data_IF_505457076462
#
_entry.id   IF_505457076462
#
_cell.length_a   1.000
_cell.length_b   1.000
_cell.length_c   1.000
_cell.angle_alpha   90.00
_cell.angle_beta   90.00
_cell.angle_gamma   90.00
#
_symmetry.space_group_name_H-M   'P 1'
#
loop_
_entity.id
_entity.type
_entity.pdbx_description
1 polymer ?
#
# COMPACT_ATOMS: atom_id res chain seq x y z
N UNK A 1 22.96 -8.42 5.69
CA UNK A 1 22.67 -7.58 5.04
C UNK A 1 23.18 -6.45 4.50
N UNK A 2 23.18 -5.85 5.46
CA UNK A 2 24.52 -4.60 5.81
C UNK A 2 25.03 -5.33 6.98
N UNK A 3 26.20 -5.21 6.92
CA UNK A 3 27.17 -5.95 8.22
C UNK A 3 26.99 -4.93 9.40
N UNK A 4 27.90 -5.04 10.63
CA UNK A 4 27.83 -4.24 11.78
C UNK A 4 28.92 -3.10 11.56
N UNK A 5 29.69 -3.22 10.44
CA UNK A 5 30.57 -2.15 10.15
C UNK A 5 29.80 -0.82 8.70
N UNK A 6 28.56 -1.04 8.59
CA UNK A 6 28.02 -0.59 7.82
C UNK A 6 27.84 -0.57 6.60
N UNK A 7 28.41 -1.95 5.52
CA UNK A 7 29.00 -1.87 4.83
C UNK A 7 27.88 -3.17 3.93
N UNK A 8 27.74 -3.68 2.57
CA UNK A 8 26.96 -4.10 2.00
C UNK A 8 27.63 -5.83 2.09
N UNK A 9 27.37 -6.40 2.93
CA UNK A 9 27.03 -8.02 3.06
C UNK A 9 27.80 -8.60 1.13
N UNK A 10 28.52 -9.82 1.21
CA UNK A 10 28.65 -10.35 -0.06
C UNK A 10 27.18 -10.87 -0.96
N UNK A 11 25.97 -11.23 0.12
CA UNK A 11 25.25 -11.26 -0.72
C UNK A 11 23.99 -10.33 -1.28
N UNK A 12 24.24 -9.37 -0.62
CA UNK A 12 23.28 -7.94 -0.64
C UNK A 12 24.02 -7.17 -2.44
N UNK A 13 25.55 -7.69 -2.47
CA UNK A 13 25.99 -7.20 -3.58
C UNK A 13 25.41 -8.12 -5.02
N UNK A 14 25.82 -9.24 -4.70
CA UNK A 14 25.33 -10.55 -5.27
C UNK A 14 23.57 -10.18 -6.06
N UNK A 15 23.17 -9.63 -4.74
CA UNK A 15 21.67 -9.83 -4.98
C UNK A 15 21.34 -8.57 -5.60
N UNK A 16 22.14 -7.27 -5.99
CA UNK A 16 22.26 -6.30 -7.11
C UNK A 16 22.67 -6.75 -8.63
N UNK A 17 22.77 -7.72 -8.23
CA UNK A 17 23.66 -8.32 -9.88
C UNK A 17 22.75 -9.30 -10.76
N UNK A 18 21.93 -9.12 -12.14
CA UNK A 18 20.81 -9.43 -12.32
C UNK A 18 21.40 -11.03 -12.94
N UNK A 19 22.64 -11.11 -13.46
CA UNK A 19 23.44 -12.34 -13.11
C UNK A 19 23.44 -12.89 -12.22
N UNK A 20 23.67 -12.99 -10.96
CA UNK A 20 22.94 -13.56 -9.44
C UNK A 20 22.18 -13.41 -8.59
N UNK A 21 21.34 -12.82 -8.96
CA UNK A 21 20.34 -12.23 -8.16
C UNK A 21 19.64 -13.49 -7.98
N UNK A 22 18.88 -15.10 -8.93
CA UNK A 22 18.75 -16.37 -8.69
C UNK A 22 19.50 -16.70 -7.73
N UNK A 23 20.97 -16.78 -8.07
CA UNK A 23 21.27 -17.98 -6.82
C UNK A 23 21.50 -16.87 -5.71
N UNK A 24 21.58 -15.34 -5.66
CA UNK A 24 21.24 -14.84 -3.96
C UNK A 24 20.05 -15.14 -3.08
N UNK A 25 19.10 -15.11 -4.24
CA UNK A 25 17.77 -15.20 -3.73
C UNK A 25 18.02 -16.93 -3.10
N UNK A 26 17.96 -17.79 -4.12
CA UNK A 26 18.02 -19.45 -3.35
C UNK A 26 19.05 -19.45 -2.11
N UNK A 27 20.50 -19.04 -1.92
CA UNK A 27 20.89 -18.43 -1.02
C UNK A 27 20.34 -17.93 0.34
N UNK A 28 19.37 -16.80 0.07
CA UNK A 28 18.34 -16.35 1.03
C UNK A 28 17.30 -16.54 1.81
N UNK A 29 16.58 -17.57 0.79
CA UNK A 29 15.49 -18.23 1.23
C UNK A 29 16.40 -19.17 2.43
N UNK A 30 17.27 -20.14 1.67
CA UNK A 30 18.00 -21.10 2.87
C UNK A 30 18.49 -20.58 4.09
N UNK A 31 18.79 -19.29 4.04
CA UNK A 31 19.43 -18.74 5.80
C UNK A 31 17.95 -17.94 6.41
N UNK A 32 17.08 -17.37 5.45
CA UNK A 32 16.11 -16.69 6.01
C UNK A 32 15.10 -17.22 6.66
N UNK A 33 14.56 -17.87 6.04
CA UNK A 33 13.51 -19.25 6.19
C UNK A 33 13.44 -20.51 6.70
N UNK A 34 12.74 -21.34 7.76
CA UNK A 34 13.29 -22.31 8.14
C UNK A 34 12.77 -23.21 7.16
N UNK A 35 13.53 -24.48 6.97
CA UNK A 35 13.14 -25.41 6.15
C UNK A 35 11.79 -26.09 5.99
N UNK A 36 11.07 -26.27 7.13
CA UNK A 36 9.63 -26.56 7.51
C UNK A 36 8.76 -25.59 6.04
N UNK A 37 9.25 -24.74 5.93
CA UNK A 37 8.43 -23.72 4.74
C UNK A 37 8.53 -24.21 3.87
N UNK A 38 9.83 -24.21 3.21
CA UNK A 38 10.24 -24.95 1.92
C UNK A 38 10.06 -26.07 1.37
N UNK A 39 9.81 -27.05 2.69
CA UNK A 39 9.01 -28.67 1.91
C UNK A 39 8.16 -28.26 2.16
N UNK A 40 7.02 -27.42 2.89
CA UNK A 40 5.37 -26.81 2.82
C UNK A 40 5.19 -26.22 1.19
N UNK A 41 6.56 -25.80 0.71
CA UNK A 41 5.72 -24.97 -0.74
C UNK A 41 7.10 -25.45 -1.68
N UNK A 42 7.07 -26.63 -2.17
CA UNK A 42 8.15 -27.15 -3.17
C UNK A 42 7.87 -26.43 -4.43
N UNK A 43 6.52 -26.64 -5.00
CA UNK A 43 6.39 -26.19 -6.66
C UNK A 43 6.84 -24.83 -6.60
N UNK A 44 6.54 -24.65 -7.97
CA UNK A 44 7.07 -22.61 -8.14
C UNK A 44 5.68 -22.20 -8.04
N UNK A 45 4.43 -23.01 -8.35
CA UNK A 45 3.09 -22.21 -8.51
C UNK A 45 2.44 -21.93 -6.93
N UNK A 46 3.01 -21.14 -6.49
CA UNK A 46 2.72 -21.15 -4.85
C UNK A 46 1.57 -20.11 -4.70
N UNK A 47 0.15 -20.81 -3.46
CA UNK A 47 -0.78 -20.62 -3.00
C UNK A 47 0.06 -19.22 -2.11
N UNK A 48 -0.35 -17.87 -2.38
CA UNK A 48 -0.31 -16.87 -0.99
C UNK A 48 -1.53 -16.88 0.25
N UNK A 49 -2.34 -17.33 -0.01
CA UNK A 49 -3.41 -17.53 1.06
C UNK A 49 -2.70 -18.36 2.27
N UNK A 50 -2.23 -19.65 1.50
CA UNK A 50 -1.51 -20.71 2.27
C UNK A 50 -0.61 -20.47 3.27
N UNK A 51 0.82 -19.75 2.36
CA UNK A 51 1.97 -19.08 3.20
C UNK A 51 1.59 -18.10 4.28
N UNK A 52 0.22 -16.95 3.74
CA UNK A 52 0.18 -15.99 4.78
C UNK A 52 -0.61 -17.08 5.67
N UNK A 53 -1.55 -17.64 6.23
CA UNK A 53 -1.76 -18.46 7.26
C UNK A 53 -0.47 -19.20 7.88
N UNK A 54 0.42 -19.76 7.22
CA UNK A 54 1.60 -20.46 7.77
C UNK A 54 2.30 -19.63 8.52
N UNK A 55 2.44 -17.91 8.27
CA UNK A 55 3.35 -17.12 8.55
C UNK A 55 2.45 -16.31 10.02
N UNK A 56 0.75 -16.52 9.94
CA UNK A 56 -0.06 -16.39 11.10
C UNK A 56 0.23 -17.00 12.38
N UNK A 57 0.09 -18.70 11.54
CA UNK A 57 0.15 -19.35 12.79
C UNK A 57 1.33 -19.88 13.27
N UNK A 58 2.58 -19.90 12.46
CA UNK A 58 4.27 -20.06 13.00
C UNK A 58 4.57 -18.90 13.52
N UNK A 59 4.69 -17.88 13.35
CA UNK A 59 5.37 -16.67 12.81
C UNK A 59 4.61 -15.93 14.02
N UNK A 60 3.11 -16.56 14.48
CA UNK A 60 2.32 -15.13 15.42
C UNK A 60 2.09 -14.06 14.72
N UNK A 61 2.63 -13.54 13.29
CA UNK A 61 2.54 -12.33 13.03
C UNK A 61 0.73 -11.75 12.56
N UNK A 62 0.58 -11.01 12.89
CA UNK A 62 -0.93 -9.93 12.56
C UNK A 62 -1.22 -10.26 11.28
N UNK A 63 -2.06 -10.04 10.39
CA UNK A 63 -2.90 -10.56 9.21
C UNK A 63 -2.14 -9.81 7.90
N UNK A 64 -1.66 -8.48 8.24
CA UNK A 64 -1.24 -7.74 7.28
C UNK A 64 0.57 -7.70 7.32
N UNK A 65 1.04 -8.06 8.54
CA UNK A 65 2.47 -8.33 8.34
C UNK A 65 2.54 -9.88 7.39
N UNK A 66 1.56 -10.82 7.94
CA UNK A 66 1.70 -11.77 7.34
C UNK A 66 1.26 -12.15 5.74
N UNK A 67 0.91 -10.95 5.15
CA UNK A 67 0.27 -10.82 4.18
C UNK A 67 1.31 -9.87 2.86
N UNK A 68 2.28 -9.27 3.92
CA UNK A 68 3.90 -8.70 3.12
C UNK A 68 4.60 -9.57 3.41
N UNK A 69 5.19 -10.75 4.52
CA UNK A 69 5.72 -11.36 4.48
C UNK A 69 5.99 -13.04 3.07
N UNK A 70 4.50 -13.33 2.98
CA UNK A 70 3.91 -13.94 2.17
C UNK A 70 4.43 -13.46 0.47
N UNK A 71 4.26 -12.28 0.41
CA UNK A 71 4.78 -11.46 -0.83
C UNK A 71 5.91 -11.65 -1.27
N UNK A 72 6.81 -11.14 -0.04
CA UNK A 72 8.23 -11.22 0.10
C UNK A 72 8.66 -13.06 -0.16
N UNK A 73 8.39 -13.61 0.24
CA UNK A 73 8.48 -14.96 0.11
C UNK A 73 8.55 -15.46 -1.57
N UNK A 74 7.12 -15.36 -1.92
CA UNK A 74 6.67 -15.20 -3.20
C UNK A 74 8.06 -15.00 -3.90
N UNK A 75 8.58 -13.74 -3.93
CA UNK A 75 9.08 -12.87 -5.07
C UNK A 75 11.06 -13.41 -4.82
N UNK A 76 11.03 -13.76 -3.74
CA UNK A 76 12.38 -14.45 -3.59
C UNK A 76 12.45 -16.00 -4.26
N UNK A 77 11.12 -16.83 -4.01
CA UNK A 77 11.12 -17.83 -4.40
C UNK A 77 10.94 -18.10 -6.11
N UNK A 78 10.26 -16.96 -6.75
CA UNK A 78 10.07 -16.70 -8.10
C UNK A 78 11.46 -16.39 -8.83
N UNK A 79 12.59 -16.23 -8.10
CA UNK A 79 13.62 -15.83 -8.70
C UNK A 79 13.89 -15.37 -9.77
N UNK A 80 13.02 -14.84 -10.45
CA UNK A 80 12.78 -14.29 -11.78
C UNK A 80 12.62 -12.52 -12.15
N UNK A 81 13.89 -11.88 -12.53
CA UNK A 81 13.78 -10.62 -12.92
C UNK A 81 12.62 -10.44 -13.76
N UNK A 82 11.58 -9.67 -13.28
CA UNK A 82 10.70 -9.52 -14.74
C UNK A 82 11.14 -8.06 -14.81
N UNK A 83 11.19 -8.18 -15.98
CA UNK A 83 11.91 -6.84 -17.18
C UNK A 83 10.77 -5.94 -17.18
N UNK A 84 10.72 -4.96 -16.61
CA UNK A 84 9.47 -4.10 -16.67
C UNK A 84 10.11 -3.03 -17.46
N UNK A 85 9.89 -2.99 -19.02
CA UNK A 85 10.25 -2.03 -19.81
C UNK A 85 9.50 -0.69 -19.21
N UNK A 86 10.85 0.10 -19.22
CA UNK A 86 10.74 1.54 -18.99
C UNK A 86 9.68 2.13 -19.75
N UNK A 87 8.93 2.00 -20.59
CA UNK A 87 8.15 2.63 -21.64
C UNK A 87 6.63 2.76 -20.84
N UNK A 88 6.34 4.30 -21.04
CA UNK A 88 5.26 4.81 -20.35
C UNK A 88 3.79 4.90 -20.94
N UNK A 89 3.39 3.49 -20.62
CA UNK A 89 2.26 3.61 -20.48
C UNK A 89 1.11 2.92 -19.64
N UNK A 90 0.18 3.84 -19.04
CA UNK A 90 -0.99 3.51 -18.02
C UNK A 90 -1.49 3.20 -19.35
N UNK A 91 -2.00 1.42 -18.98
CA UNK A 91 -3.30 0.63 -19.54
C UNK A 91 -4.22 0.84 -18.15
N UNK A 92 -5.19 0.47 -17.78
CA UNK A 92 -6.09 0.11 -16.63
C UNK A 92 -6.27 -1.68 -16.82
N UNK A 93 -6.06 -2.27 -16.12
CA UNK A 93 -6.95 -3.64 -15.79
C UNK A 93 -7.78 -3.02 -14.49
N UNK A 94 -8.99 -2.99 -15.60
CA UNK A 94 -10.00 -2.98 -13.79
C UNK A 94 -10.05 -4.51 -13.58
N UNK A 95 -10.16 -4.48 -12.08
CA UNK A 95 -10.47 -6.13 -11.32
C UNK A 95 -11.29 -5.70 -10.53
N UNK A 96 -12.93 -6.18 -11.22
CA UNK A 96 -13.89 -6.60 -10.19
C UNK A 96 -13.61 -6.88 -9.24
N UNK A 97 -14.25 -5.93 -7.94
CA UNK A 97 -13.89 -6.36 -6.58
C UNK A 97 -15.51 -7.12 -5.95
N UNK A 98 -15.39 -8.31 -6.14
CA UNK A 98 -16.84 -9.40 -5.51
C UNK A 98 -17.39 -8.77 -4.18
N UNK A 99 -18.26 -8.67 -4.17
CA UNK A 99 -19.71 -8.29 -3.32
C UNK A 99 -19.43 -9.13 -2.18
N UNK A 100 -19.05 -8.18 -1.17
CA UNK A 100 -18.44 -8.44 0.14
C UNK A 100 -19.88 -8.48 1.29
N UNK A 101 -20.81 -8.97 1.10
CA UNK A 101 -22.20 -8.22 2.11
C UNK A 101 -21.56 -8.59 3.81
N UNK A 102 -21.82 -7.87 5.01
CA UNK A 102 -21.60 -7.70 6.31
C UNK A 102 -23.02 -7.77 6.44
N UNK A 103 -23.46 -8.39 7.67
CA UNK A 103 -24.95 -7.79 7.91
C UNK A 103 -25.79 -7.40 8.59
N UNK A 104 -26.81 -6.39 8.30
CA UNK A 104 -27.65 -5.26 8.94
C UNK A 104 -27.78 -5.79 10.59
N UNK A 105 -27.68 -4.97 11.06
CA UNK A 105 -27.92 -5.07 12.82
C UNK A 105 -29.14 -3.53 12.93
N UNK A 106 -30.43 -4.15 13.26
CA UNK A 106 -31.59 -2.88 13.34
C UNK A 106 -31.42 -2.11 15.04
N UNK A 107 -31.73 -1.11 14.79
CA UNK A 107 -32.66 -0.39 15.39
C UNK A 107 -33.43 0.62 14.76
N UNK A 108 -34.59 1.21 15.11
CA UNK A 108 -35.63 1.88 14.94
C UNK A 108 -36.76 2.16 16.24
N UNK A 109 -37.67 2.90 15.72
CA UNK A 109 -38.27 4.06 15.25
C UNK A 109 -38.14 5.68 15.84
N UNK A 110 -38.23 6.81 16.23
CA UNK A 110 -39.71 7.24 15.67
C UNK A 110 -39.58 8.74 15.88
N UNK A 111 -40.63 9.72 15.01
CA UNK A 111 -41.67 9.44 13.93
C UNK A 111 -41.21 9.95 12.63
N UNK A 112 -41.98 11.45 12.26
CA UNK A 112 -42.26 12.60 12.26
C UNK A 112 -42.34 13.28 11.32
N UNK A 113 -43.08 13.88 10.89
CA UNK A 113 -44.88 13.90 9.87
C UNK A 113 -44.92 14.79 8.53
N UNK A 114 -45.22 13.83 7.74
CA UNK A 114 -46.39 15.40 6.77
C UNK A 114 -45.83 15.72 5.65
N UNK A 115 -46.04 15.24 4.66
CA UNK A 115 -46.58 15.76 2.96
C UNK A 115 -45.05 16.38 2.52
N UNK A 116 -44.98 15.98 1.33
CA UNK A 116 -44.64 16.02 -0.57
C UNK A 116 -45.03 17.53 -0.46
N UNK A 117 -44.20 18.07 -1.39
CA UNK A 117 -44.56 18.09 -2.95
C UNK A 117 -43.33 18.37 -3.60
N UNK A 118 -43.80 17.65 -5.07
CA UNK A 118 -43.11 17.94 -6.34
C UNK A 118 -41.53 17.88 -6.92
N UNK A 119 -41.51 16.77 -7.73
CA UNK A 119 -39.53 16.57 -8.48
C UNK A 119 -39.35 17.77 -9.49
N UNK A 120 -38.86 18.63 -8.80
CA UNK A 120 -38.08 19.51 -9.52
C UNK A 120 -36.69 19.18 -9.93
N UNK A 121 -37.02 18.71 -11.78
CA UNK A 121 -35.57 18.13 -12.43
C UNK A 121 -34.52 19.50 -12.45
N UNK A 122 -33.77 19.54 -11.86
CA UNK A 122 -32.42 20.20 -11.80
C UNK A 122 -31.68 19.60 -13.07
N UNK A 123 -30.91 20.25 -14.00
CA UNK A 123 -29.77 20.05 -15.00
C UNK A 123 -29.02 19.70 -14.13
N UNK A 124 -28.27 18.41 -14.17
CA UNK A 124 -27.14 17.85 -12.94
C UNK A 124 -25.92 18.39 -13.99
N UNK A 125 -25.26 19.31 -13.43
CA UNK A 125 -23.63 19.68 -14.06
C UNK A 125 -22.78 18.27 -14.45
N UNK A 126 -22.50 18.15 -15.66
CA UNK A 126 -21.79 17.23 -15.94
C UNK A 126 -20.23 17.46 -15.70
N UNK A 127 -19.81 17.96 -14.22
CA UNK A 127 -18.60 18.29 -13.74
C UNK A 127 -18.08 16.88 -13.86
N UNK A 128 -16.89 16.33 -14.49
CA UNK A 128 -16.34 15.25 -14.55
C UNK A 128 -15.23 15.19 -12.94
N UNK A 129 -15.69 13.84 -12.55
CA UNK A 129 -15.17 13.83 -10.78
C UNK A 129 -13.82 14.67 -11.31
N UNK A 130 -13.14 15.86 -10.29
CA UNK A 130 -12.27 16.05 -10.28
C UNK A 130 -11.41 15.27 -8.81
N UNK A 131 -10.14 14.88 -8.87
CA UNK A 131 -9.59 13.81 -7.91
C UNK A 131 -9.69 14.82 -6.50
N UNK A 132 -11.02 14.76 -5.58
CA UNK A 132 -10.91 15.01 -3.94
C UNK A 132 -9.82 14.88 -3.32
N UNK A 133 -8.52 15.52 -3.43
CA UNK A 133 -7.16 15.52 -2.66
C UNK A 133 -7.82 16.09 -0.83
N UNK A 134 -8.07 15.55 0.07
CA UNK A 134 -7.61 15.90 1.40
C UNK A 134 -6.56 15.84 1.47
N UNK A 135 -5.72 16.73 2.48
CA UNK A 135 -4.45 17.28 2.47
C UNK A 135 -4.67 18.00 4.34
N UNK A 136 -4.16 17.13 5.39
CA UNK A 136 -4.07 17.29 6.43
C UNK A 136 -2.33 17.97 6.82
N UNK A 137 -2.02 19.10 7.30
CA UNK A 137 -1.06 19.73 7.08
C UNK A 137 -1.03 19.79 8.84
N UNK A 138 0.17 19.46 9.26
CA UNK A 138 0.61 19.82 10.76
C UNK A 138 1.67 20.62 10.88
N UNK A 139 2.02 22.06 11.11
CA UNK A 139 2.95 23.43 11.40
C UNK A 139 3.17 22.95 12.52
N UNK A 140 4.63 22.93 13.16
CA UNK A 140 5.03 23.13 14.18
C UNK A 140 5.95 24.54 13.96
N UNK A 141 5.06 25.19 15.27
CA UNK A 141 5.79 26.96 15.06
C UNK A 141 6.63 26.80 16.60
N UNK A 142 7.85 27.57 16.43
CA UNK A 142 8.45 27.97 17.74
C UNK A 142 7.73 28.88 18.43
N UNK A 143 7.64 28.74 20.00
CA UNK A 143 7.04 29.79 20.69
C UNK A 143 7.67 31.47 20.50
N UNK A 144 8.92 31.28 20.37
CA UNK A 144 9.68 32.72 20.28
C UNK A 144 9.33 33.03 18.47
N UNK A 145 8.91 32.26 17.66
CA UNK A 145 7.95 33.07 16.27
C UNK A 145 7.63 34.12 16.26
N UNK A 146 7.56 34.86 15.49
CA UNK A 146 7.38 36.47 15.42
C UNK A 146 5.78 36.08 14.60
N UNK A 147 4.96 37.01 14.54
CA UNK A 147 3.55 37.00 14.08
C UNK A 147 3.74 37.12 12.26
N UNK A 148 5.06 37.89 11.89
CA UNK A 148 5.53 38.14 10.34
C UNK A 148 5.99 36.89 9.71
N UNK A 149 6.66 36.09 10.66
CA UNK A 149 7.36 34.53 10.41
C UNK A 149 5.79 33.71 10.71
N UNK A 150 5.12 33.58 11.00
CA UNK A 150 3.60 33.21 10.92
C UNK A 150 3.13 33.64 9.80
N UNK A 151 2.69 34.27 9.53
CA UNK A 151 2.11 34.81 8.48
C UNK A 151 2.93 34.85 6.72
N UNK A 152 4.28 34.66 6.93
CA UNK A 152 4.76 33.81 6.04
C UNK A 152 4.80 32.78 5.32
N UNK A 153 4.36 31.82 6.39
CA UNK A 153 4.25 29.94 6.21
C UNK A 153 2.86 30.21 5.90
N UNK A 154 1.49 30.76 6.28
CA UNK A 154 0.26 30.70 5.70
C UNK A 154 0.41 31.41 4.05
N UNK A 155 1.21 32.49 3.96
CA UNK A 155 1.23 32.90 2.44
C UNK A 155 1.99 31.84 1.62
N UNK A 156 3.05 31.26 1.84
CA UNK A 156 3.80 30.37 1.31
C UNK A 156 2.51 29.22 1.09
N UNK A 157 2.10 28.44 2.44
CA UNK A 157 0.63 27.51 2.00
C UNK A 157 -0.09 27.87 1.24
N UNK A 158 -0.57 29.36 1.22
CA UNK A 158 -1.80 29.44 0.52
C UNK A 158 -1.39 29.67 -1.51
N UNK A 159 -0.12 29.89 -1.70
CA UNK A 159 0.43 30.31 -2.64
C UNK A 159 0.68 28.77 -3.53
N UNK A 160 0.76 27.83 -2.86
CA UNK A 160 0.78 26.35 -3.52
C UNK A 160 -0.14 25.53 -3.14
N UNK A 161 -1.33 25.77 -1.93
CA UNK A 161 -2.57 25.49 -1.90
C UNK A 161 -3.78 25.21 -2.68
N UNK A 162 -4.00 26.68 -3.28
CA UNK A 162 -5.41 27.50 -3.93
C UNK A 162 -4.69 27.99 -5.33
N UNK A 163 -3.03 27.82 -6.20
CA UNK A 163 -2.71 27.63 -7.14
C UNK A 163 -2.91 29.27 -7.61
N UNK A 164 -1.48 29.58 -8.57
CA UNK A 164 -1.56 31.07 -9.05
C UNK A 164 -2.55 30.62 -10.14
N UNK A 165 -3.97 31.60 -9.95
CA UNK A 165 -4.42 31.68 -11.70
C UNK A 165 -3.71 32.72 -12.32
#
# INVERSE_FOLDING_TARGET
MIDDDGKPTPLATDWRSDDKYASACLTMLKTIYPPQLLELFPDESVDQSRVRSWFMDTASIGQSAAGKAANTFILIKDAKIKQVQTGSNKKDVAKESNKRTTPTRTANPALSDASNHQAVKQPIPTALPSPTMHIDIQVHISPDASPEQIDKIFESMAKHLYGRK
#
